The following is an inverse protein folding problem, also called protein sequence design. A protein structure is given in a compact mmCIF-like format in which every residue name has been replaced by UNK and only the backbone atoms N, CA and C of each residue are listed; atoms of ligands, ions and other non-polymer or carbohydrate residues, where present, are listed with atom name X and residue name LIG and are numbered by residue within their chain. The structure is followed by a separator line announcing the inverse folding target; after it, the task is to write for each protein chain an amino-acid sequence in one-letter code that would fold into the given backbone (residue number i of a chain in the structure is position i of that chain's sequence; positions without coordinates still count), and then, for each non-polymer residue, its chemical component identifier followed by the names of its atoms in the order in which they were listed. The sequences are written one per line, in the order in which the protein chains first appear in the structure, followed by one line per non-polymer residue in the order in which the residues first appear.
data_IF_427636100606
#
_entry.id   IF_427636100606
#
_cell.length_a   1.000
_cell.length_b   1.000
_cell.length_c   1.000
_cell.angle_alpha   90.00
_cell.angle_beta   90.00
_cell.angle_gamma   90.00
#
_symmetry.space_group_name_H-M   'P 1'
#
loop_
_entity.id
_entity.type
_entity.pdbx_description
1 polymer ?
#
# COMPACT_ATOMS: atom_id res chain seq x y z
N UNK A 1 -5.64 -38.66 -1.84
CA UNK A 1 -5.97 -39.00 -0.29
C UNK A 1 -5.86 -37.76 0.14
N UNK A 2 -6.90 -37.53 1.26
CA UNK A 2 -6.61 -36.59 1.62
C UNK A 2 -5.67 -36.37 2.78
N UNK A 3 -4.60 -35.91 3.18
CA UNK A 3 -3.49 -35.10 4.06
C UNK A 3 -3.84 -33.98 4.65
N UNK A 4 -4.51 -33.68 6.03
CA UNK A 4 -4.71 -32.43 7.04
C UNK A 4 -3.16 -32.46 7.65
N UNK A 5 -2.61 -31.51 7.82
CA UNK A 5 -1.74 -31.53 8.42
C UNK A 5 -1.74 -30.13 9.46
N UNK A 6 -2.37 -29.94 10.92
CA UNK A 6 -2.66 -29.05 11.41
C UNK A 6 -0.92 -28.46 12.09
N UNK A 7 -0.43 -27.26 11.89
CA UNK A 7 1.09 -27.07 12.35
C UNK A 7 0.84 -26.13 13.55
N UNK A 8 1.07 -25.48 14.79
CA UNK A 8 0.70 -24.57 15.53
C UNK A 8 2.09 -24.77 16.00
N UNK A 9 3.16 -23.20 15.18
CA UNK A 9 4.34 -22.60 15.13
C UNK A 9 4.28 -21.36 15.79
N UNK A 10 4.99 -21.50 17.06
CA UNK A 10 5.46 -20.31 18.23
C UNK A 10 6.56 -19.87 17.80
N UNK A 11 6.52 -19.03 17.06
CA UNK A 11 7.82 -17.94 16.58
C UNK A 11 7.57 -16.71 17.16
N UNK A 12 9.29 -16.17 17.38
CA UNK A 12 9.62 -15.08 17.60
C UNK A 12 10.40 -14.36 16.69
N UNK A 13 10.21 -13.12 16.62
CA UNK A 13 10.62 -12.31 15.91
C UNK A 13 12.25 -11.76 15.94
N UNK A 14 12.98 -12.22 15.33
CA UNK A 14 14.52 -12.08 14.95
C UNK A 14 14.92 -10.58 15.82
N UNK A 15 16.59 -10.28 16.11
CA UNK A 15 16.76 -9.13 16.43
C UNK A 15 17.06 -7.81 15.47
N UNK A 16 16.55 -8.54 14.38
CA UNK A 16 16.99 -7.45 12.85
C UNK A 16 16.24 -6.34 12.78
N UNK A 17 14.64 -6.72 13.96
CA UNK A 17 13.93 -5.36 13.47
C UNK A 17 14.14 -4.56 14.80
N UNK A 18 14.80 -4.73 15.72
CA UNK A 18 15.03 -4.14 16.86
C UNK A 18 16.79 -3.41 16.93
N UNK A 19 16.86 -2.05 17.34
CA UNK A 19 18.10 -1.56 17.22
C UNK A 19 18.45 -1.60 18.69
N UNK A 20 20.12 -2.55 18.36
CA UNK A 20 21.00 -3.34 19.50
C UNK A 20 20.90 -2.46 21.06
N UNK A 21 20.13 -2.97 22.16
CA UNK A 21 20.53 -1.90 23.21
C UNK A 21 19.08 -0.74 23.38
N UNK A 22 17.84 -1.38 22.76
CA UNK A 22 16.99 -0.67 22.78
C UNK A 22 16.03 -0.46 24.56
N UNK A 23 16.27 -1.71 24.82
CA UNK A 23 16.34 -2.39 26.48
C UNK A 23 17.01 -0.94 27.31
N UNK A 24 17.92 -0.55 27.16
CA UNK A 24 19.03 0.27 27.83
C UNK A 24 19.80 1.58 27.15
N UNK A 25 19.87 2.60 28.30
CA UNK A 25 20.00 4.18 27.65
C UNK A 25 21.55 3.90 27.24
N UNK A 26 21.61 4.50 25.73
CA UNK A 26 22.81 4.58 25.39
C UNK A 26 23.58 5.93 25.08
N UNK A 27 24.35 6.44 24.94
CA UNK A 27 25.31 7.62 24.90
C UNK A 27 25.89 7.65 23.98
N UNK A 28 25.84 8.70 22.70
CA UNK A 28 26.81 8.83 21.62
C UNK A 28 27.82 9.81 21.83
N UNK A 29 29.10 9.70 20.73
CA UNK A 29 29.61 10.97 20.81
C UNK A 29 28.67 12.23 20.17
N UNK A 30 29.09 13.12 20.69
CA UNK A 30 28.22 14.43 20.28
C UNK A 30 29.31 15.57 19.89
N UNK A 31 30.32 15.35 19.59
CA UNK A 31 31.64 16.25 18.67
C UNK A 31 32.52 16.48 20.35
N UNK A 32 33.41 17.34 20.14
CA UNK A 32 34.15 18.22 21.13
C UNK A 32 33.76 19.60 21.52
N UNK A 33 34.29 19.71 22.69
CA UNK A 33 34.60 20.75 23.61
C UNK A 33 35.96 21.25 24.33
N UNK A 34 36.31 22.57 24.25
CA UNK A 34 37.61 22.74 24.52
C UNK A 34 37.57 23.39 25.95
N UNK A 35 38.23 22.74 26.83
CA UNK A 35 37.83 22.66 28.65
C UNK A 35 39.56 22.99 28.81
N UNK A 36 39.95 24.32 29.29
CA UNK A 36 41.06 24.64 29.27
C UNK A 36 42.40 24.68 28.50
N UNK A 37 41.80 24.94 27.33
CA UNK A 37 42.40 24.42 26.45
C UNK A 37 42.91 22.89 25.89
N UNK A 38 42.70 22.20 26.49
CA UNK A 38 42.11 20.82 25.69
C UNK A 38 41.04 19.85 25.19
N UNK A 39 41.13 19.30 24.17
CA UNK A 39 40.19 18.60 23.45
C UNK A 39 39.03 17.64 24.21
N UNK A 40 38.33 17.79 24.57
CA UNK A 40 37.36 17.26 25.93
C UNK A 40 36.03 16.62 24.77
N UNK A 41 35.63 15.15 24.73
CA UNK A 41 34.32 14.63 23.96
C UNK A 41 33.54 15.11 24.56
N UNK A 42 32.19 15.75 23.46
CA UNK A 42 31.07 15.56 24.15
C UNK A 42 30.57 14.19 24.16
N UNK A 43 29.07 14.37 25.37
CA UNK A 43 28.11 13.59 24.60
C UNK A 43 26.98 13.23 24.88
N UNK A 44 26.02 12.84 23.69
CA UNK A 44 24.21 12.80 24.59
C UNK A 44 23.95 11.83 24.45
N UNK A 45 23.04 11.73 25.07
CA UNK A 45 21.99 10.36 25.19
C UNK A 45 21.38 10.07 23.37
N UNK A 46 21.63 8.92 23.36
CA UNK A 46 21.34 8.57 21.59
C UNK A 46 19.83 9.04 21.70
N UNK A 47 19.28 8.76 20.60
CA UNK A 47 17.92 9.08 19.90
C UNK A 47 16.76 8.36 20.15
N UNK A 48 16.82 6.97 20.87
CA UNK A 48 16.51 5.77 21.38
C UNK A 48 16.44 5.95 22.40
N UNK A 49 15.30 6.03 23.63
CA UNK A 49 15.22 6.31 24.38
C UNK A 49 15.12 4.87 25.28
N UNK A 50 15.79 3.93 26.50
CA UNK A 50 15.44 2.90 26.95
C UNK A 50 14.46 2.55 26.87
N UNK A 51 13.89 1.26 26.74
CA UNK A 51 12.77 0.50 27.42
C UNK A 51 12.52 -0.87 28.10
N UNK A 52 13.17 -0.67 29.46
CA UNK A 52 13.41 -2.04 30.07
C UNK A 52 12.79 -3.10 30.21
N UNK A 53 11.01 -2.84 30.13
CA UNK A 53 10.05 -3.68 29.58
C UNK A 53 9.81 -3.88 28.24
N UNK A 54 10.60 -3.86 27.28
CA UNK A 54 10.75 -4.40 26.05
C UNK A 54 10.68 -6.05 26.09
N UNK A 55 10.10 -6.40 24.86
CA UNK A 55 9.66 -7.77 25.43
C UNK A 55 9.46 -8.43 24.00
N UNK A 56 9.82 -9.75 23.30
CA UNK A 56 9.47 -10.15 22.26
C UNK A 56 8.22 -10.01 21.81
N UNK A 57 8.24 -9.85 20.23
CA UNK A 57 6.63 -10.16 19.40
C UNK A 57 6.52 -12.10 19.55
N UNK A 58 5.32 -11.99 19.89
CA UNK A 58 4.98 -13.51 19.54
C UNK A 58 3.87 -13.80 19.02
N UNK A 59 4.34 -14.82 17.63
CA UNK A 59 2.61 -15.22 16.90
C UNK A 59 2.92 -16.95 16.95
N UNK A 60 1.36 -16.46 16.67
CA UNK A 60 0.66 -18.10 16.82
C UNK A 60 -0.46 -18.23 15.18
N UNK A 61 0.60 -19.44 15.04
CA UNK A 61 -0.13 -19.78 13.89
C UNK A 61 -0.85 -21.11 13.73
N UNK A 62 -1.90 -21.02 13.02
CA UNK A 62 -2.77 -21.62 12.68
C UNK A 62 -3.17 -22.11 10.96
N UNK A 63 -3.13 -23.37 10.22
CA UNK A 63 -2.60 -23.56 9.15
C UNK A 63 -3.47 -24.92 9.08
N UNK A 64 -4.56 -24.66 7.85
CA UNK A 64 -5.46 -26.21 7.79
C UNK A 64 -5.41 -26.04 5.83
N UNK A 65 -4.91 -27.07 5.33
CA UNK A 65 -4.37 -27.54 4.36
C UNK A 65 -5.12 -28.38 3.49
N UNK A 66 -5.68 -28.53 2.51
CA UNK A 66 -5.91 -29.78 1.32
C UNK A 66 -5.85 -29.75 0.27
N UNK A 67 -4.76 -31.05 -0.04
CA UNK A 67 -4.47 -31.25 -1.29
C UNK A 67 -5.52 -32.34 -1.90
N UNK A 68 -5.50 -32.07 -3.25
CA UNK A 68 -6.76 -33.20 -3.94
C UNK A 68 -6.17 -33.23 -5.22
N UNK A 69 -6.38 -34.44 -5.92
CA UNK A 69 -5.96 -34.73 -6.95
C UNK A 69 -7.03 -35.31 -7.80
N UNK A 70 -7.55 -34.69 -9.11
CA UNK A 70 -9.01 -35.23 -9.69
C UNK A 70 -8.53 -35.64 -11.35
N UNK A 71 -9.86 -36.58 -11.39
CA UNK A 71 -9.39 -37.02 -13.04
C UNK A 71 -8.45 -37.48 -13.50
N UNK A 72 -7.74 -38.43 -12.46
CA UNK A 72 -6.06 -38.86 -13.06
C UNK A 72 -5.06 -38.11 -13.05
N UNK A 73 -4.69 -37.32 -12.22
CA UNK A 73 -4.03 -35.80 -12.25
C UNK A 73 -4.53 -34.80 -13.71
N UNK A 74 -5.59 -34.70 -14.04
CA UNK A 74 -5.52 -33.42 -14.72
C UNK A 74 -5.95 -32.18 -14.19
N UNK A 75 -6.87 -32.72 -12.36
CA UNK A 75 -6.57 -30.93 -11.86
C UNK A 75 -6.13 -31.72 -10.56
N UNK A 76 -4.99 -31.08 -9.67
CA UNK A 76 -4.46 -30.68 -8.80
C UNK A 76 -4.54 -29.33 -8.66
N UNK A 77 -5.50 -29.77 -6.91
CA UNK A 77 -5.24 -28.36 -6.12
C UNK A 77 -4.98 -28.45 -4.68
N UNK A 78 -4.29 -27.46 -4.67
CA UNK A 78 -4.19 -27.23 -3.00
C UNK A 78 -4.73 -25.81 -2.55
N UNK A 79 -5.14 -25.85 -1.24
CA UNK A 79 -5.98 -25.10 -0.93
C UNK A 79 -5.66 -25.00 0.41
N UNK A 80 -4.92 -23.68 1.54
CA UNK A 80 -4.32 -23.67 2.78
C UNK A 80 -5.09 -22.14 3.12
N UNK A 81 -5.53 -22.49 4.30
CA UNK A 81 -5.70 -21.12 5.33
C UNK A 81 -5.21 -21.05 6.48
N UNK A 82 -5.41 -20.34 6.66
CA UNK A 82 -4.45 -19.82 7.79
C UNK A 82 -4.79 -18.49 8.61
N UNK A 83 -4.66 -18.74 9.89
CA UNK A 83 -4.58 -17.69 11.12
C UNK A 83 -2.95 -16.85 11.21
N UNK A 84 -2.86 -16.56 11.89
CA UNK A 84 -1.88 -15.76 12.57
C UNK A 84 -1.99 -14.97 13.67
N UNK A 85 -1.96 -14.72 14.94
CA UNK A 85 -2.12 -13.98 15.47
C UNK A 85 -0.66 -13.34 16.40
N UNK A 86 -0.59 -12.09 16.55
CA UNK A 86 0.63 -11.65 17.20
C UNK A 86 0.36 -10.54 18.20
N UNK A 87 1.29 -11.45 18.97
CA UNK A 87 1.01 -10.16 20.26
C UNK A 87 2.40 -9.74 20.74
N UNK A 88 2.05 -8.56 21.09
CA UNK A 88 3.38 -7.39 21.46
C UNK A 88 4.16 -7.04 20.23
N UNK A 89 3.24 -6.61 19.07
CA UNK A 89 4.04 -6.01 17.91
C UNK A 89 4.92 -4.71 18.77
N UNK A 90 6.38 -4.59 18.21
CA UNK A 90 7.03 -3.81 18.89
C UNK A 90 7.20 -2.46 17.49
N UNK A 91 7.08 -1.28 17.79
CA UNK A 91 6.42 -0.46 17.60
C UNK A 91 7.72 0.48 18.20
N UNK A 92 8.27 1.41 17.15
CA UNK A 92 8.75 3.01 17.38
C UNK A 92 7.87 3.96 17.65
N UNK A 93 7.28 4.17 18.52
CA UNK A 93 6.92 5.59 19.23
C UNK A 93 7.81 6.72 19.25
N UNK A 94 7.59 7.92 18.54
CA UNK A 94 8.29 9.05 18.78
C UNK A 94 7.71 9.67 20.12
N UNK A 95 8.60 10.26 20.74
CA UNK A 95 8.01 10.56 22.60
C UNK A 95 7.97 12.32 22.37
N UNK A 96 7.09 13.15 22.81
CA UNK A 96 6.40 14.35 22.75
C UNK A 96 7.95 15.18 23.41
N UNK A 97 7.81 16.72 22.63
CA UNK A 97 8.74 17.33 23.03
C UNK A 97 8.97 17.69 24.59
N UNK A 98 7.13 18.05 24.96
CA UNK A 98 7.60 18.30 26.24
C UNK A 98 8.42 17.19 27.24
N UNK A 99 8.71 15.87 26.97
CA UNK A 99 9.53 15.00 27.85
C UNK A 99 11.28 15.82 27.66
N UNK A 100 11.71 16.52 26.97
CA UNK A 100 12.49 17.06 27.20
C UNK A 100 13.44 16.52 25.74
N UNK A 101 13.43 15.01 25.42
CA UNK A 101 13.86 14.50 24.47
C UNK A 101 14.03 14.89 23.38
N UNK A 102 14.35 16.16 23.01
CA UNK A 102 14.35 16.79 21.40
C UNK A 102 15.34 17.11 20.87
N UNK A 103 15.81 16.91 19.33
CA UNK A 103 16.56 17.45 18.60
C UNK A 103 16.22 17.82 17.51
N UNK A 104 16.67 19.50 17.07
CA UNK A 104 16.17 20.06 16.12
C UNK A 104 15.29 19.06 14.80
N UNK A 105 16.50 17.92 14.28
CA UNK A 105 16.49 17.03 13.69
C UNK A 105 15.26 16.04 13.59
N UNK A 106 15.24 15.65 14.80
CA UNK A 106 14.89 14.58 14.64
C UNK A 106 13.99 14.54 16.09
N UNK A 107 13.07 13.42 16.35
CA UNK A 107 12.38 13.08 17.38
C UNK A 107 13.09 11.97 17.90
N UNK A 108 12.70 12.01 19.09
CA UNK A 108 13.77 11.25 20.13
C UNK A 108 12.34 10.17 19.99
N UNK A 109 12.62 8.87 20.05
CA UNK A 109 11.55 7.60 19.97
C UNK A 109 11.95 6.68 21.27
N UNK A 110 10.91 5.78 21.48
CA UNK A 110 11.17 4.60 22.75
C UNK A 110 10.50 3.06 21.87
N UNK A 111 11.13 2.01 21.36
CA UNK A 111 10.45 0.75 20.76
C UNK A 111 9.66 0.38 22.34
N UNK A 112 8.40 -0.03 22.05
CA UNK A 112 7.41 -0.30 22.99
C UNK A 112 6.75 -1.89 22.26
N UNK A 113 6.20 -2.87 23.25
CA UNK A 113 5.22 -3.74 22.46
C UNK A 113 4.00 -3.02 22.78
N UNK A 114 3.59 -2.06 21.77
CA UNK A 114 2.00 -1.87 21.86
C UNK A 114 1.04 -2.33 21.03
N UNK A 115 1.04 -3.33 19.86
CA UNK A 115 0.05 -3.76 19.32
C UNK A 115 -0.37 -5.66 19.58
N UNK A 116 -1.65 -5.51 19.20
CA UNK A 116 -1.87 -6.81 19.06
C UNK A 116 -2.28 -6.71 17.39
N UNK A 117 -1.74 -7.73 16.32
CA UNK A 117 -2.64 -8.45 14.91
C UNK A 117 -2.86 -9.66 14.54
N UNK A 118 -3.72 -9.44 14.01
CA UNK A 118 -4.57 -10.85 13.35
C UNK A 118 -4.44 -10.94 12.06
N UNK A 119 -3.98 -11.76 11.05
CA UNK A 119 -3.68 -11.68 9.57
C UNK A 119 -4.44 -13.26 9.14
N UNK A 120 -5.68 -13.20 8.44
CA UNK A 120 -5.80 -14.79 8.20
C UNK A 120 -5.83 -14.73 6.25
N UNK A 121 -6.03 -15.64 5.99
CA UNK A 121 -6.32 -15.54 3.88
C UNK A 121 -6.00 -16.86 3.83
N UNK A 122 -6.32 -17.32 2.39
CA UNK A 122 -6.64 -18.13 1.61
C UNK A 122 -5.72 -18.74 0.94
N UNK A 123 -4.91 -19.31 0.51
CA UNK A 123 -3.92 -19.55 -0.20
C UNK A 123 -4.31 -20.64 -1.54
N UNK A 124 -4.71 -20.68 -2.98
CA UNK A 124 -5.21 -21.49 -3.81
C UNK A 124 -3.85 -22.07 -4.80
N UNK A 125 -3.20 -23.25 -4.84
CA UNK A 125 -2.86 -23.55 -6.57
C UNK A 125 -3.56 -24.22 -7.28
N UNK A 126 -4.05 -24.05 -8.32
CA UNK A 126 -4.85 -25.26 -9.54
C UNK A 126 -3.77 -25.19 -10.69
N UNK A 127 -3.37 -26.17 -10.64
CA UNK A 127 -2.94 -26.90 -11.75
C UNK A 127 -3.74 -27.85 -12.63
N UNK A 128 -4.24 -27.78 -14.23
CA UNK A 128 -4.84 -28.37 -14.95
C UNK A 128 -4.22 -28.69 -16.29
N UNK A 129 -4.74 -29.68 -16.36
CA UNK A 129 -4.30 -30.16 -18.13
C UNK A 129 -6.21 -30.55 -18.46
N UNK A 130 -5.94 -29.77 -19.34
CA UNK A 130 -7.41 -29.27 -19.54
C UNK A 130 -7.36 -29.74 -21.14
N UNK A 131 -6.53 -30.06 -22.06
CA UNK A 131 -6.68 -30.99 -23.10
C UNK A 131 -5.10 -31.21 -23.39
N UNK A 132 -4.87 -32.69 -23.49
CA UNK A 132 -3.92 -33.75 -23.94
C UNK A 132 -4.46 -34.17 -24.77
N UNK A 133 -3.45 -34.20 -26.40
CA UNK A 133 -3.47 -35.23 -26.96
C UNK A 133 -2.44 -35.14 -28.05
N UNK A 134 -2.09 -35.85 -28.90
CA UNK A 134 -0.45 -36.25 -29.30
C UNK A 134 -0.12 -34.63 -30.01
N UNK A 135 -1.02 -34.00 -30.52
CA UNK A 135 -0.37 -32.81 -31.28
C UNK A 135 -0.74 -31.47 -30.53
N UNK A 136 -1.51 -31.08 -29.80
CA UNK A 136 -1.95 -30.24 -28.90
C UNK A 136 -1.84 -30.70 -27.48
N UNK A 137 -1.26 -29.74 -26.67
CA UNK A 137 -1.87 -29.69 -24.97
C UNK A 137 -1.55 -28.48 -24.86
N UNK A 138 -2.70 -28.17 -23.52
CA UNK A 138 -3.04 -27.10 -23.18
C UNK A 138 -3.21 -27.41 -21.45
N UNK A 139 -1.89 -26.81 -20.87
CA UNK A 139 -2.27 -26.80 -19.50
C UNK A 139 -2.40 -25.26 -18.96
N UNK A 140 -3.10 -25.53 -17.46
CA UNK A 140 -3.44 -24.00 -17.16
C UNK A 140 -2.41 -24.17 -15.56
N UNK A 141 -1.96 -23.33 -15.24
CA UNK A 141 -1.21 -23.09 -13.64
C UNK A 141 -2.30 -21.62 -12.70
N UNK A 142 -2.68 -21.71 -11.71
CA UNK A 142 -3.23 -20.40 -10.92
C UNK A 142 -3.00 -20.88 -9.67
N UNK A 143 -1.96 -19.65 -9.09
CA UNK A 143 -1.77 -18.95 -7.94
C UNK A 143 -2.78 -18.08 -7.64
N UNK A 144 -3.80 -17.81 -6.46
CA UNK A 144 -4.43 -17.23 -5.99
C UNK A 144 -4.49 -16.89 -4.33
N UNK A 145 -4.12 -15.91 -3.58
CA UNK A 145 -4.08 -14.99 -2.44
C UNK A 145 -4.60 -14.77 -1.86
N UNK A 146 -5.22 -14.60 -1.04
CA UNK A 146 -6.21 -13.45 -0.16
C UNK A 146 -5.53 -13.41 1.15
N UNK A 147 -5.39 -12.59 1.56
CA UNK A 147 -4.99 -12.00 2.43
C UNK A 147 -5.98 -10.76 3.38
N UNK A 148 -6.03 -10.95 4.73
CA UNK A 148 -6.71 -10.03 5.17
C UNK A 148 -6.51 -9.73 6.86
N UNK A 149 -5.48 -8.39 6.97
CA UNK A 149 -4.72 -7.73 8.19
C UNK A 149 -5.51 -6.91 8.56
N UNK A 150 -5.71 -6.91 10.19
CA UNK A 150 -5.57 -6.04 10.92
C UNK A 150 -5.29 -6.14 12.38
N UNK A 151 -5.12 -4.86 12.87
CA UNK A 151 -4.57 -4.37 14.09
C UNK A 151 -6.12 -4.53 15.17
N UNK A 152 -5.45 -5.88 16.23
CA UNK A 152 -6.52 -6.03 17.02
C UNK A 152 -7.12 -4.99 18.65
N UNK A 153 -5.73 -3.94 18.83
CA UNK A 153 -5.51 -3.50 19.78
C UNK A 153 -4.38 -3.00 19.84
N UNK A 154 -4.19 -1.71 20.76
CA UNK A 154 -3.03 -0.81 20.78
C UNK A 154 -2.89 -0.78 21.88
N UNK A 155 -2.05 -1.03 23.22
CA UNK A 155 -1.93 -0.75 24.49
C UNK A 155 -1.32 0.74 24.86
N UNK A 156 -1.91 1.46 25.81
CA UNK A 156 -1.89 2.47 26.38
C UNK A 156 -3.57 3.32 25.97
N UNK A 157 -4.66 2.69 25.73
CA UNK A 157 -6.01 2.78 26.09
C UNK A 157 -6.74 3.65 25.30
N UNK A 158 -5.98 4.97 24.89
CA UNK A 158 -6.60 6.57 24.72
C UNK A 158 -6.26 6.89 23.38
N UNK A 159 -6.08 6.11 22.34
CA UNK A 159 -5.65 6.29 20.93
C UNK A 159 -5.97 5.44 19.88
N UNK A 160 -7.10 5.44 19.35
CA UNK A 160 -7.72 4.40 18.22
C UNK A 160 -6.80 4.08 17.25
N UNK A 161 -5.43 5.18 17.22
CA UNK A 161 -4.26 5.19 16.20
C UNK A 161 -3.31 5.75 16.26
N UNK A 162 -2.10 5.18 15.91
CA UNK A 162 -0.81 5.82 16.69
C UNK A 162 0.11 5.83 15.09
N UNK A 163 0.50 7.10 14.86
CA UNK A 163 1.05 7.78 13.76
C UNK A 163 2.76 7.18 13.84
N UNK A 164 3.30 6.31 12.66
CA UNK A 164 4.75 6.33 12.40
C UNK A 164 5.16 6.64 10.68
N UNK A 165 6.03 7.82 10.74
CA UNK A 165 6.34 8.20 9.52
C UNK A 165 4.79 8.56 9.20
N UNK A 166 4.92 7.99 7.49
CA UNK A 166 3.85 7.84 6.51
C UNK A 166 3.01 7.29 6.49
N UNK A 167 3.00 6.36 7.87
CA UNK A 167 1.81 5.08 7.66
C UNK A 167 1.00 5.89 9.38
N UNK A 168 -0.14 5.00 9.87
CA UNK A 168 -0.93 4.25 11.20
C UNK A 168 -1.12 3.27 11.70
N UNK A 169 -0.98 3.30 12.58
CA UNK A 169 -1.53 1.87 13.34
C UNK A 169 -3.01 2.12 13.87
N UNK A 170 -4.22 1.67 13.24
CA UNK A 170 -5.20 1.96 13.57
C UNK A 170 -5.97 0.24 14.24
N UNK A 171 -7.07 1.00 14.84
CA UNK A 171 -7.95 -0.54 15.08
C UNK A 171 -8.80 -1.12 14.53
N UNK A 172 -8.86 -2.11 14.10
CA UNK A 172 -9.59 -2.66 12.61
C UNK A 172 -9.30 -2.50 11.53
N UNK A 173 -7.96 -1.65 11.51
CA UNK A 173 -7.44 -1.50 10.03
C UNK A 173 -5.90 -2.51 9.68
N UNK A 174 -5.48 -2.68 8.61
CA UNK A 174 -4.36 -3.41 8.44
C UNK A 174 -3.38 -1.95 8.91
N UNK A 175 -1.75 -3.08 9.23
CA UNK A 175 -0.55 -2.42 9.18
C UNK A 175 -0.32 -1.37 8.71
N UNK A 176 0.59 -0.31 8.53
CA UNK A 176 0.52 0.53 7.28
C UNK A 176 -0.40 0.82 6.46
N UNK A 177 -1.51 1.53 7.32
CA UNK A 177 -2.64 2.28 6.68
C UNK A 177 -2.33 3.84 6.54
N UNK A 178 -2.57 4.27 5.39
CA UNK A 178 -2.83 5.68 5.19
C UNK A 178 -3.78 6.30 6.01
N UNK A 179 -3.61 7.61 6.42
CA UNK A 179 -4.30 7.82 7.32
C UNK A 179 -4.12 9.52 6.90
N UNK A 180 -5.21 10.29 6.54
CA UNK A 180 -5.58 11.32 5.72
C UNK A 180 -6.86 12.39 5.22
N UNK A 181 -7.18 13.69 5.19
CA UNK A 181 -7.94 14.09 4.93
C UNK A 181 -8.97 12.93 3.48
N UNK A 182 -10.02 12.98 3.68
CA UNK A 182 -10.29 11.91 2.74
C UNK A 182 -11.21 12.64 1.36
N UNK A 183 -10.48 12.87 0.05
CA UNK A 183 -11.08 13.40 -1.17
C UNK A 183 -12.34 13.11 -1.65
N UNK A 184 -13.35 13.67 -1.83
CA UNK A 184 -14.69 13.48 -2.33
C UNK A 184 -14.93 13.99 -3.64
N UNK A 185 -13.58 14.32 -4.21
CA UNK A 185 -13.44 15.29 -5.62
C UNK A 185 -13.28 16.61 -5.42
N UNK A 186 -13.74 17.34 -6.52
CA UNK A 186 -13.64 19.60 -6.11
C UNK A 186 -15.07 19.37 -6.14
N UNK A 187 -15.14 20.39 -5.61
CA UNK A 187 -16.32 20.96 -5.42
C UNK A 187 -16.67 21.58 -6.92
N UNK A 188 -18.10 21.72 -7.46
CA UNK A 188 -18.74 21.56 -8.71
C UNK A 188 -19.53 23.18 -8.84
N UNK A 189 -19.53 23.49 -9.18
CA UNK A 189 -20.87 24.71 -10.44
C UNK A 189 -22.45 24.05 -9.82
N UNK A 190 -22.84 25.12 -9.19
CA UNK A 190 -24.14 24.44 -8.29
C UNK A 190 -23.84 24.15 -6.87
N UNK A 191 -22.92 24.05 -6.06
CA UNK A 191 -22.59 23.74 -4.91
C UNK A 191 -21.70 24.74 -4.23
N UNK A 192 -21.68 26.28 -4.76
CA UNK A 192 -21.48 27.35 -4.24
C UNK A 192 -21.95 27.81 -2.98
N UNK A 193 -22.70 27.46 -2.26
CA UNK A 193 -23.32 27.50 -1.32
C UNK A 193 -22.88 26.16 0.24
N UNK A 194 -22.90 25.78 -0.45
CA UNK A 194 -22.06 24.53 0.17
C UNK A 194 -20.75 24.58 0.38
N UNK A 195 -19.88 24.81 -0.19
CA UNK A 195 -18.41 25.11 -0.34
C UNK A 195 -18.32 25.98 0.56
N UNK A 196 -18.91 27.12 0.45
CA UNK A 196 -18.98 28.58 1.11
C UNK A 196 -18.55 28.19 2.83
N UNK A 197 -19.44 27.18 3.38
CA UNK A 197 -19.91 26.83 4.19
C UNK A 197 -18.67 26.14 4.59
N UNK A 198 -18.10 25.83 3.85
CA UNK A 198 -15.85 25.14 4.38
C UNK A 198 -14.99 25.74 3.99
N UNK A 199 -15.34 27.49 3.27
CA UNK A 199 -14.28 28.30 3.29
C UNK A 199 -14.00 27.80 1.61
N UNK A 200 -14.95 27.13 0.99
CA UNK A 200 -13.94 26.72 -0.53
C UNK A 200 -15.27 27.48 -1.25
N UNK A 201 -14.54 27.12 -2.71
CA UNK A 201 -15.36 27.85 -3.86
C UNK A 201 -15.05 26.41 -4.69
N UNK A 202 -16.04 26.47 -6.06
CA UNK A 202 -16.10 25.45 -7.01
C UNK A 202 -14.39 25.63 -7.63
N UNK A 203 -13.88 24.17 -7.81
CA UNK A 203 -12.89 23.72 -8.16
C UNK A 203 -12.13 23.49 -7.13
N UNK A 204 -12.50 23.87 -5.81
CA UNK A 204 -11.17 23.91 -4.51
C UNK A 204 -11.24 21.90 -4.46
N UNK A 205 -10.86 21.52 -3.46
CA UNK A 205 -10.64 20.37 -2.81
C UNK A 205 -11.86 20.06 -2.09
N UNK A 206 -12.99 19.16 -2.22
CA UNK A 206 -13.46 18.81 -1.79
C UNK A 206 -13.42 17.07 -0.53
N UNK A 207 -13.56 17.81 0.59
CA UNK A 207 -12.82 16.96 1.86
C UNK A 207 -14.05 16.31 1.97
N UNK A 208 -13.97 15.09 2.65
CA UNK A 208 -15.22 14.24 2.93
C UNK A 208 -14.69 14.26 5.31
N UNK A 209 -15.46 15.20 5.46
CA UNK A 209 -15.52 15.37 6.94
C UNK A 209 -16.38 14.21 7.70
N UNK A 210 -15.73 13.75 8.49
CA UNK A 210 -16.45 12.65 9.40
C UNK A 210 -17.44 13.43 10.44
N UNK A 211 -18.48 12.47 10.22
CA UNK A 211 -19.58 12.92 11.27
C UNK A 211 -20.21 14.52 10.38
N UNK A 212 -20.07 14.89 9.77
CA UNK A 212 -20.88 16.03 8.73
C UNK A 212 -21.92 15.51 8.51
N UNK A 213 -22.88 16.63 8.85
CA UNK A 213 -24.47 16.37 8.39
C UNK A 213 -24.97 17.76 7.73
N UNK A 214 -25.75 17.30 6.48
CA UNK A 214 -26.18 18.56 5.52
C UNK A 214 -27.79 18.69 6.22
N UNK A 215 -28.51 19.44 7.02
CA UNK A 215 -29.81 19.77 6.91
C UNK A 215 -30.21 20.23 5.78
N UNK A 216 -31.73 20.02 5.36
CA UNK A 216 -32.80 20.04 4.37
C UNK A 216 -32.71 21.89 3.79
N UNK A 217 -32.32 22.50 5.42
CA UNK A 217 -32.16 24.43 4.85
C UNK A 217 -31.26 24.58 4.62
N UNK A 218 -30.07 23.42 4.06
CA UNK A 218 -28.78 23.95 3.64
C UNK A 218 -28.06 23.82 4.54
N UNK A 219 -27.81 23.98 6.25
CA UNK A 219 -26.91 24.52 6.95
C UNK A 219 -26.06 22.66 7.43
N UNK A 220 -25.18 23.20 7.65
CA UNK A 220 -23.83 21.98 8.16
C UNK A 220 -23.96 21.91 9.79
N UNK A 221 -23.95 20.76 10.39
CA UNK A 221 -23.48 20.61 11.59
C UNK A 221 -22.41 19.44 11.52
N UNK A 222 -22.30 19.44 12.59
CA UNK A 222 -20.91 18.10 12.76
C UNK A 222 -21.36 17.49 14.55
N UNK A 223 -21.55 16.05 14.35
CA UNK A 223 -21.80 14.66 15.30
C UNK A 223 -20.17 14.76 16.04
N UNK A 224 -20.32 14.53 16.79
CA UNK A 224 -18.85 14.25 17.67
C UNK A 224 -19.47 12.05 17.59
N UNK A 225 -17.72 11.69 18.41
CA UNK A 225 -17.70 10.44 18.39
C UNK A 225 -18.93 10.06 19.34
N UNK A 226 -20.09 10.33 20.44
CA UNK A 226 -20.68 10.31 21.00
C UNK A 226 -22.01 10.15 20.15
N UNK A 227 -22.01 10.20 19.23
CA UNK A 227 -22.87 10.36 17.95
C UNK A 227 -24.18 11.57 18.15
N UNK A 228 -23.67 12.63 19.16
CA UNK A 228 -24.32 14.00 19.35
C UNK A 228 -23.85 15.30 18.49
N UNK A 229 -24.78 16.19 17.87
CA UNK A 229 -23.95 17.09 17.64
C UNK A 229 -23.40 17.84 18.59
N UNK A 230 -21.89 18.35 17.79
CA UNK A 230 -21.60 19.39 18.24
C UNK A 230 -22.14 20.98 18.84
N UNK A 231 -22.33 21.71 20.17
CA UNK A 231 -22.92 22.02 20.63
C UNK A 231 -21.88 23.49 20.84
N UNK A 232 -22.01 24.70 21.07
CA UNK A 232 -21.13 26.31 21.88
C UNK A 232 -21.25 25.76 22.87
N UNK A 233 -20.66 26.91 23.53
CA UNK A 233 -20.97 26.79 25.52
C UNK A 233 -22.40 27.15 25.94
N UNK A 234 -23.20 27.74 25.13
CA UNK A 234 -25.03 27.51 25.60
C UNK A 234 -25.34 26.15 25.72
N UNK A 235 -24.94 25.22 24.98
CA UNK A 235 -25.87 23.91 24.58
C UNK A 235 -26.14 24.35 23.13
N UNK A 236 -26.36 25.34 22.60
CA UNK A 236 -26.61 25.42 21.21
C UNK A 236 -25.92 24.96 19.86
N UNK A 237 -26.78 24.14 19.10
CA UNK A 237 -26.31 23.23 17.80
C UNK A 237 -25.40 24.34 17.17
N UNK A 238 -23.62 23.86 16.96
CA UNK A 238 -23.34 24.63 15.98
C UNK A 238 -23.05 23.92 14.26
N UNK A 239 -23.94 25.45 13.83
CA UNK A 239 -23.83 25.10 12.54
C UNK A 239 -23.08 25.93 11.75
N UNK A 240 -22.61 25.15 10.60
CA UNK A 240 -22.27 25.57 9.31
C UNK A 240 -22.39 26.43 8.17
N UNK A 241 -21.95 27.67 8.02
CA UNK A 241 -22.79 28.68 6.69
C UNK A 241 -21.53 29.10 6.14
N UNK A 242 -21.95 29.95 4.85
CA UNK A 242 -20.90 31.02 4.58
C UNK A 242 -20.05 32.42 5.53
N UNK A 243 -21.22 32.50 6.42
CA UNK A 243 -20.65 33.37 7.68
C UNK A 243 -20.09 32.69 9.15
N UNK A 244 -20.14 31.41 9.28
CA UNK A 244 -19.75 30.76 10.11
C UNK A 244 -19.22 29.18 9.35
N UNK A 245 -17.98 29.67 9.29
CA UNK A 245 -17.22 28.74 8.06
C UNK A 245 -16.68 27.22 8.95
N UNK A 246 -16.61 26.21 8.72
CA UNK A 246 -16.03 25.20 8.94
C UNK A 246 -14.70 25.47 8.85
N UNK A 247 -13.72 24.94 9.79
CA UNK A 247 -12.04 24.96 9.56
C UNK A 247 -11.45 23.50 9.73
N UNK A 248 -11.17 22.71 8.74
CA UNK A 248 -10.68 21.56 8.68
C UNK A 248 -9.55 21.70 9.67
N UNK A 249 -9.19 20.17 10.51
CA UNK A 249 -7.87 19.76 11.28
C UNK A 249 -7.83 18.32 11.13
N UNK A 250 -6.70 18.12 11.82
CA UNK A 250 -6.40 16.82 11.84
C UNK A 250 -7.24 15.88 11.89
N UNK A 251 -7.95 15.89 13.23
CA UNK A 251 -9.30 15.44 13.19
C UNK A 251 -10.17 14.86 12.10
N UNK A 252 -9.98 15.46 11.16
CA UNK A 252 -10.43 15.05 9.84
C UNK A 252 -9.95 14.10 9.13
N UNK A 253 -8.82 13.66 9.52
CA UNK A 253 -8.46 12.34 8.59
C UNK A 253 -9.25 10.77 9.03
N UNK A 254 -8.97 10.26 8.03
CA UNK A 254 -9.85 8.91 7.79
C UNK A 254 -8.26 8.06 7.44
N UNK A 255 -8.68 6.68 7.46
CA UNK A 255 -8.16 5.89 7.13
C UNK A 255 -8.31 5.70 5.47
N UNK A 256 -7.47 6.43 4.65
CA UNK A 256 -7.78 6.23 3.32
C UNK A 256 -7.76 4.63 2.54
N UNK A 257 -6.95 3.56 3.01
CA UNK A 257 -6.74 2.34 2.46
C UNK A 257 -5.25 2.11 2.69
N UNK A 258 -4.90 1.10 2.70
CA UNK A 258 -3.49 0.37 2.52
C UNK A 258 -2.05 -0.24 1.60
N UNK A 259 -0.97 -0.54 1.78
CA UNK A 259 -0.46 -0.83 0.81
C UNK A 259 -0.19 -2.62 0.69
N UNK A 260 -0.76 -2.85 1.20
CA UNK A 260 -0.60 -4.42 0.98
C UNK A 260 -1.98 -5.04 0.07
N UNK A 261 -1.97 -5.71 -0.82
CA UNK A 261 -2.84 -6.22 -1.89
C UNK A 261 -4.26 -6.67 -1.35
N UNK A 262 -5.33 -6.82 -1.01
CA UNK A 262 -6.42 -7.65 -0.81
C UNK A 262 -6.47 -8.51 -1.19
N UNK A 263 -5.86 -8.56 -2.27
CA UNK A 263 -5.73 -10.27 -3.17
C UNK A 263 -4.84 -10.08 -4.37
N UNK A 264 -3.61 -11.52 -4.61
CA UNK A 264 -3.02 -11.64 -5.78
C UNK A 264 -3.28 -12.82 -6.53
N UNK A 265 -3.24 -13.02 -7.91
CA UNK A 265 -3.36 -13.96 -8.53
C UNK A 265 -1.98 -13.96 -9.64
N UNK A 266 -1.69 -15.24 -9.84
CA UNK A 266 -1.15 -15.58 -10.53
C UNK A 266 -1.55 -16.67 -11.62
N UNK A 267 -1.67 -16.39 -13.06
CA UNK A 267 -2.20 -16.84 -13.97
C UNK A 267 -1.61 -17.20 -15.56
N UNK A 268 -0.86 -18.63 -15.69
CA UNK A 268 0.25 -18.92 -16.43
C UNK A 268 -1.35 -19.91 -17.38
N UNK A 269 -0.79 -20.33 -18.49
CA UNK A 269 -1.31 -20.65 -19.69
C UNK A 269 -0.17 -21.09 -20.42
N UNK A 270 0.08 -22.59 -21.01
CA UNK A 270 0.64 -23.24 -21.35
C UNK A 270 0.38 -24.55 -22.86
N UNK A 271 0.73 -23.86 -24.27
CA UNK A 271 0.22 -24.44 -24.87
C UNK A 271 1.11 -25.28 -25.87
N UNK A 272 1.17 -25.97 -26.04
CA UNK A 272 2.06 -27.10 -27.21
C UNK A 272 1.06 -27.65 -28.47
N UNK A 273 2.14 -27.27 -29.63
CA UNK A 273 1.42 -27.25 -30.85
C UNK A 273 2.04 -27.84 -31.58
N UNK A 274 2.59 -29.38 -32.11
CA UNK A 274 3.42 -30.05 -32.70
C UNK A 274 4.63 -29.55 -32.02
N UNK A 275 5.67 -29.26 -33.26
CA UNK A 275 7.07 -27.97 -32.44
C UNK A 275 6.61 -26.97 -31.80
N UNK A 276 5.78 -26.15 -31.84
CA UNK A 276 5.62 -25.31 -30.79
C UNK A 276 5.44 -24.88 -29.87
N UNK A 277 5.85 -24.40 -28.78
CA UNK A 277 5.02 -23.87 -27.53
C UNK A 277 4.74 -22.37 -27.46
N UNK A 278 3.98 -22.24 -26.76
CA UNK A 278 3.30 -20.83 -26.35
C UNK A 278 3.29 -20.81 -24.65
N UNK A 279 3.98 -20.08 -23.73
CA UNK A 279 3.28 -19.50 -22.32
C UNK A 279 3.13 -18.11 -22.52
N UNK A 280 1.72 -18.04 -21.88
CA UNK A 280 1.67 -16.66 -21.07
C UNK A 280 0.93 -16.42 -19.59
N UNK A 281 1.89 -15.66 -19.03
CA UNK A 281 1.83 -15.45 -17.57
C UNK A 281 1.07 -14.14 -17.03
N UNK A 282 0.37 -13.93 -16.89
CA UNK A 282 -0.69 -13.12 -16.15
C UNK A 282 -0.40 -12.91 -14.64
N UNK A 283 -0.31 -11.75 -14.01
CA UNK A 283 -0.44 -11.62 -12.85
C UNK A 283 -1.09 -10.40 -12.31
N UNK A 284 -2.01 -10.30 -11.48
CA UNK A 284 -2.73 -9.64 -11.26
C UNK A 284 -3.05 -8.98 -9.51
N UNK A 285 -3.00 -7.87 -9.15
CA UNK A 285 -2.69 -7.03 -7.63
C UNK A 285 -4.33 -5.96 -7.54
N UNK A 286 -4.58 -6.18 -6.31
CA UNK A 286 -5.51 -6.01 -6.01
C UNK A 286 -6.16 -5.27 -4.73
N UNK A 287 -6.50 -4.34 -4.66
CA UNK A 287 -7.16 -3.62 -3.37
C UNK A 287 -6.40 -2.98 -2.76
N UNK A 288 -4.91 -2.59 -3.17
CA UNK A 288 -3.65 -1.82 -2.41
C UNK A 288 -4.32 -0.08 -2.84
N UNK A 289 -3.66 0.37 -2.01
CA UNK A 289 -3.97 1.79 -2.21
C UNK A 289 -2.08 2.21 -2.54
N UNK A 290 -1.28 3.34 -3.06
CA UNK A 290 -0.08 3.21 -3.15
C UNK A 290 -0.22 5.45 -2.82
N UNK A 291 1.17 5.60 -2.04
CA UNK A 291 1.31 6.97 -2.15
C UNK A 291 2.25 7.00 -3.23
N UNK A 292 1.59 7.58 -4.72
CA UNK A 292 2.42 7.97 -5.66
C UNK A 292 2.89 9.51 -5.56
N UNK A 293 3.64 10.13 -5.37
CA UNK A 293 4.40 11.07 -5.32
C UNK A 293 4.16 12.17 -6.29
N UNK A 294 4.29 11.48 -7.59
CA UNK A 294 4.55 12.22 -8.95
C UNK A 294 3.40 13.29 -8.76
N UNK A 295 1.96 12.61 -8.09
CA UNK A 295 0.46 13.27 -7.84
C UNK A 295 1.17 14.98 -7.52
N UNK A 296 1.84 14.24 -6.16
CA UNK A 296 2.09 15.70 -5.24
C UNK A 296 2.69 16.97 -5.90
N UNK A 297 3.41 16.59 -7.21
CA UNK A 297 4.10 17.75 -7.87
C UNK A 297 3.21 18.72 -8.76
N UNK A 298 1.72 18.03 -8.68
CA UNK A 298 0.45 19.25 -8.70
C UNK A 298 0.97 20.71 -8.88
N UNK A 299 1.16 21.55 -8.76
CA UNK A 299 1.09 22.85 -8.89
C UNK A 299 -0.02 23.63 -8.90
N UNK A 300 -0.82 23.33 -7.96
CA UNK A 300 -2.10 24.32 -7.77
C UNK A 300 -2.14 25.96 -8.23
N UNK A 301 -1.04 26.43 -7.76
CA UNK A 301 -0.82 28.14 -8.42
C UNK A 301 -0.56 28.15 -9.83
N UNK A 302 -0.43 26.54 -9.97
CA UNK A 302 -0.79 27.31 -11.92
C UNK A 302 0.92 28.07 -12.09
N UNK A 303 2.03 28.04 -11.60
CA UNK A 303 3.44 28.54 -11.64
C UNK A 303 4.37 27.75 -12.07
N UNK A 304 4.05 26.08 -11.65
CA UNK A 304 5.36 25.68 -12.10
C UNK A 304 4.89 24.46 -13.29
N UNK A 305 5.54 24.20 -13.70
CA UNK A 305 5.59 22.83 -14.94
C UNK A 305 5.17 21.61 -14.09
N UNK A 306 3.80 21.26 -14.60
CA UNK A 306 3.64 19.76 -14.93
C UNK A 306 2.68 19.20 -15.85
N UNK A 307 2.73 17.19 -15.47
CA UNK A 307 2.50 16.78 -16.95
C UNK A 307 1.08 17.11 -17.33
N UNK A 308 0.90 17.08 -19.04
CA UNK A 308 -0.35 17.63 -19.84
C UNK A 308 -1.25 16.77 -19.30
N UNK A 309 -0.73 15.50 -18.52
CA UNK A 309 -2.15 14.52 -18.17
C UNK A 309 -2.67 15.09 -16.99
N UNK A 310 -2.25 16.06 -16.52
CA UNK A 310 -3.16 16.75 -15.10
C UNK A 310 -4.27 16.69 -15.54
N UNK A 311 -5.20 16.82 -15.34
CA UNK A 311 -6.62 16.59 -15.75
C UNK A 311 -7.48 17.73 -14.62
N UNK A 312 -6.73 19.19 -14.37
CA UNK A 312 -7.68 19.91 -13.39
C UNK A 312 -9.07 20.55 -13.47
N UNK A 313 -9.18 20.60 -12.47
CA UNK A 313 -10.40 21.80 -12.47
C UNK A 313 -11.00 22.90 -13.33
N UNK A 314 -11.83 23.09 -14.17
CA UNK A 314 -12.12 24.73 -14.80
C UNK A 314 -13.57 24.73 -15.25
N UNK A 315 -14.26 25.87 -14.86
CA UNK A 315 -15.52 25.69 -15.29
C UNK A 315 -16.02 24.80 -16.82
N UNK A 316 -15.34 24.80 -17.63
CA UNK A 316 -16.04 24.04 -18.70
C UNK A 316 -15.20 22.85 -18.56
N UNK A 317 -14.70 22.20 -17.84
CA UNK A 317 -14.10 21.39 -17.57
C UNK A 317 -14.06 20.44 -16.04
N UNK A 318 -15.08 20.36 -15.79
CA UNK A 318 -15.22 19.69 -14.32
C UNK A 318 -15.09 18.59 -13.44
N UNK A 319 -13.63 18.02 -13.71
CA UNK A 319 -12.86 17.12 -13.26
C UNK A 319 -12.70 17.18 -11.48
N UNK A 320 -12.71 15.94 -11.12
CA UNK A 320 -12.46 15.89 -9.79
C UNK A 320 -11.25 15.04 -9.49
N UNK A 321 -10.11 15.13 -10.60
CA UNK A 321 -8.76 14.82 -10.17
C UNK A 321 -7.99 15.62 -9.67
N UNK A 322 -7.96 16.80 -10.00
CA UNK A 322 -6.94 17.84 -9.33
C UNK A 322 -7.70 19.47 -9.29
N UNK A 323 -7.39 20.26 -8.02
CA UNK A 323 -8.00 21.45 -8.08
C UNK A 323 -7.56 22.45 -9.21
N UNK A 324 -8.90 23.35 -9.55
CA UNK A 324 -8.62 24.60 -10.13
C UNK A 324 -7.02 25.11 -9.37
N UNK A 325 -6.70 25.91 -10.73
CA UNK A 325 -5.31 26.26 -10.49
C UNK A 325 -5.69 28.09 -10.12
N UNK A 326 -5.02 28.53 -9.23
CA UNK A 326 -5.15 29.98 -8.09
C UNK A 326 -4.26 29.87 -7.77
N UNK A 327 -3.28 31.38 -8.37
CA UNK A 327 -2.10 31.79 -8.47
C UNK A 327 -2.33 32.54 -6.77
N UNK A 328 -3.00 32.85 -6.00
CA UNK A 328 -3.03 33.25 -4.87
C UNK A 328 -2.90 32.28 -4.16
N UNK A 329 -2.75 30.79 -3.97
CA UNK A 329 -2.85 29.55 -3.49
C UNK A 329 -1.57 29.73 -2.62
N UNK A 330 -1.15 28.92 -1.55
CA UNK A 330 -0.51 28.49 -0.98
C UNK A 330 -0.86 26.52 -1.13
N UNK A 331 0.23 26.15 -1.70
CA UNK A 331 0.16 24.49 -1.46
C UNK A 331 0.23 23.79 -1.01
N UNK A 332 1.00 24.26 -0.06
CA UNK A 332 2.02 23.53 1.32
C UNK A 332 0.59 23.23 2.65
N UNK A 333 -0.28 24.97 2.24
CA UNK A 333 -1.00 24.75 3.66
C UNK A 333 -2.52 24.18 2.78
N UNK A 334 -2.85 24.20 1.92
CA UNK A 334 -4.07 23.71 1.17
C UNK A 334 -4.35 22.37 1.52
N UNK A 335 -5.29 22.46 2.45
CA UNK A 335 -6.01 21.38 2.87
C UNK A 335 -6.67 20.09 2.10
N UNK A 336 -5.90 18.80 1.99
CA UNK A 336 -6.50 17.55 1.16
C UNK A 336 -5.48 17.35 0.22
N UNK A 337 -4.70 18.54 -0.18
CA UNK A 337 -3.63 18.52 -0.72
C UNK A 337 -2.77 17.60 -1.00
N UNK A 338 -1.98 16.93 -0.08
CA UNK A 338 -0.93 15.51 0.42
C UNK A 338 -1.87 14.78 -0.14
N UNK A 339 -3.08 14.31 0.04
CA UNK A 339 -3.87 13.24 -0.08
C UNK A 339 -4.22 12.73 -1.90
N UNK A 340 -4.02 14.23 -2.39
CA UNK A 340 -3.79 13.50 -3.82
C UNK A 340 -3.05 12.65 -4.25
N UNK A 341 -1.73 12.32 -3.41
CA UNK A 341 -0.64 11.15 -3.86
C UNK A 341 -1.43 9.69 -3.41
N UNK A 342 -2.41 9.80 -2.82
CA UNK A 342 -3.29 8.20 -2.87
C UNK A 342 -4.08 8.03 -3.69
N UNK A 343 -3.52 6.69 -4.30
CA UNK A 343 -4.57 5.96 -5.52
C UNK A 343 -4.72 4.89 -5.13
N UNK A 344 -5.60 4.13 -5.97
CA UNK A 344 -5.86 2.76 -6.01
C UNK A 344 -5.07 2.41 -7.06
N UNK A 345 -4.03 1.58 -6.52
CA UNK A 345 -2.82 0.90 -6.87
C UNK A 345 -3.03 -0.65 -7.84
N UNK A 346 -4.47 -0.99 -8.04
CA UNK A 346 -5.04 -1.86 -8.43
C UNK A 346 -4.31 -2.21 -10.06
N UNK A 347 -4.16 -3.09 -10.17
CA UNK A 347 -3.57 -3.62 -11.28
C UNK A 347 -3.45 -5.04 -12.06
N UNK A 348 -3.90 -5.11 -13.53
CA UNK A 348 -3.71 -6.07 -14.28
C UNK A 348 -2.37 -6.48 -14.90
N UNK A 349 -1.62 -7.09 -15.02
CA UNK A 349 -0.03 -7.52 -16.05
C UNK A 349 0.22 -8.70 -17.14
N UNK A 350 0.38 -8.52 -17.54
CA UNK A 350 0.82 -9.63 -18.55
C UNK A 350 2.52 -9.27 -18.86
N UNK A 351 2.99 -10.84 -17.55
CA UNK A 351 4.25 -10.45 -17.13
C UNK A 351 5.10 -11.36 -18.26
N UNK A 352 4.95 -12.28 -18.60
CA UNK A 352 5.96 -12.92 -19.91
C UNK A 352 4.70 -13.30 -20.84
N UNK A 353 5.32 -13.22 -22.45
CA UNK A 353 4.73 -14.31 -23.36
C UNK A 353 5.97 -14.75 -23.93
N UNK A 354 6.69 -16.27 -23.95
CA UNK A 354 7.31 -16.98 -24.69
C UNK A 354 7.01 -17.68 -25.29
N UNK A 355 7.18 -17.68 -26.98
CA UNK A 355 7.19 -18.69 -28.21
C UNK A 355 8.21 -19.27 -28.13
N UNK A 356 8.29 -20.50 -28.15
CA UNK A 356 9.26 -21.57 -28.75
C UNK A 356 9.27 -22.51 -29.67
N UNK A 357 10.23 -22.26 -30.46
CA UNK A 357 10.07 -23.72 -31.83
C UNK A 357 11.10 -24.57 -31.61
N UNK A 358 10.68 -26.13 -31.24
CA UNK A 358 11.91 -26.91 -31.08
C UNK A 358 12.12 -28.02 -32.30
N UNK A 359 12.99 -27.78 -32.79
CA UNK A 359 13.46 -28.54 -34.09
C UNK A 359 13.21 -30.30 -34.43
N UNK A 360 12.75 -30.58 -35.27
CA UNK A 360 12.26 -31.93 -35.35
C UNK A 360 13.58 -32.73 -35.35
N UNK A 361 13.95 -33.77 -34.44
CA UNK A 361 15.04 -34.66 -34.75
C UNK A 361 16.07 -34.99 -35.61
N UNK A 362 15.25 -35.63 -36.83
CA UNK A 362 15.44 -35.48 -38.19
C UNK A 362 16.30 -34.39 -38.78
N UNK A 363 16.05 -33.43 -38.51
CA UNK A 363 17.07 -31.97 -39.01
C UNK A 363 18.53 -32.33 -37.83
N UNK A 364 18.63 -32.94 -36.90
CA UNK A 364 19.58 -32.30 -36.03
C UNK A 364 20.54 -33.55 -36.22
N UNK A 365 20.24 -34.89 -36.37
CA UNK A 365 20.77 -36.34 -36.25
C UNK A 365 22.09 -36.05 -36.79
N UNK A 366 22.52 -35.41 -37.69
CA UNK A 366 23.81 -35.12 -38.98
C UNK A 366 24.90 -34.09 -38.19
N UNK A 367 24.44 -33.61 -37.08
CA UNK A 367 24.76 -32.29 -36.46
C UNK A 367 25.75 -32.61 -35.18
N UNK A 368 24.89 -34.21 -34.66
CA UNK A 368 25.26 -35.04 -33.32
C UNK A 368 24.41 -34.13 -32.49
N UNK A 369 23.79 -32.73 -32.65
CA UNK A 369 22.42 -32.00 -31.50
C UNK A 369 21.20 -33.12 -31.52
N UNK A 370 21.08 -33.81 -29.75
CA UNK A 370 19.58 -34.37 -29.48
C UNK A 370 18.28 -33.69 -29.33
N UNK A 371 18.75 -32.08 -29.18
CA UNK A 371 17.83 -31.40 -28.96
C UNK A 371 18.09 -29.70 -29.49
N UNK A 372 17.36 -28.92 -30.52
CA UNK A 372 17.63 -27.57 -30.63
C UNK A 372 16.44 -26.84 -30.27
N UNK A 373 15.99 -26.02 -29.55
CA UNK A 373 15.23 -24.64 -28.91
C UNK A 373 15.03 -23.59 -29.30
N UNK A 374 14.42 -23.18 -30.50
CA UNK A 374 14.74 -21.34 -30.67
C UNK A 374 13.51 -20.97 -29.93
N UNK A 375 13.73 -19.70 -28.90
CA UNK A 375 12.68 -19.19 -28.66
C UNK A 375 12.65 -17.49 -28.67
N UNK A 376 11.61 -17.04 -28.23
CA UNK A 376 11.66 -15.40 -27.83
C UNK A 376 10.63 -15.83 -26.59
N UNK A 377 11.06 -14.00 -25.65
CA UNK A 377 10.26 -13.85 -24.98
C UNK A 377 9.99 -12.59 -24.91
N UNK A 378 8.90 -11.95 -23.95
CA UNK A 378 8.67 -10.66 -24.27
C UNK A 378 8.06 -10.32 -22.25
N UNK A 379 8.79 -9.66 -22.26
CA UNK A 379 8.64 -9.39 -20.96
C UNK A 379 7.85 -7.83 -20.37
N UNK A 380 6.73 -7.86 -19.82
CA UNK A 380 6.45 -6.51 -19.41
C UNK A 380 5.76 -5.97 -20.42
N UNK A 381 5.06 -6.60 -21.51
CA UNK A 381 4.46 -6.43 -22.85
C UNK A 381 2.87 -5.64 -22.34
N UNK A 382 2.68 -5.67 -21.62
CA UNK A 382 1.29 -4.93 -20.98
C UNK A 382 1.01 -5.22 -19.72
N UNK A 383 0.74 -3.73 -19.07
CA UNK A 383 0.21 -3.17 -17.32
C UNK A 383 -1.12 -2.35 -17.63
N UNK A 384 -1.71 -2.67 -17.12
CA UNK A 384 -3.15 -2.04 -16.85
C UNK A 384 -3.60 -1.77 -15.53
N UNK A 385 -3.29 -0.21 -15.43
CA UNK A 385 -3.76 0.01 -13.87
C UNK A 385 -5.35 0.29 -13.79
N UNK A 386 -6.25 0.24 -12.77
CA UNK A 386 -7.23 0.60 -12.52
C UNK A 386 -7.82 2.19 -12.36
N UNK A 387 -6.38 2.64 -11.56
CA UNK A 387 -6.63 3.80 -11.69
C UNK A 387 -6.05 4.74 -12.98
N UNK A 388 -6.88 5.68 -13.73
CA UNK A 388 -6.41 6.58 -15.23
C UNK A 388 -4.99 7.37 -14.61
N UNK A 389 -5.40 7.55 -13.38
CA UNK A 389 -3.96 8.55 -12.57
C UNK A 389 -2.35 7.96 -12.85
N UNK A 390 -2.54 6.75 -12.87
CA UNK A 390 -1.16 5.65 -13.12
C UNK A 390 -1.10 5.28 -14.97
N UNK A 391 -1.57 5.56 -15.74
CA UNK A 391 -1.90 5.80 -16.93
C UNK A 391 0.10 5.20 -17.29
N UNK A 392 0.45 5.55 -17.02
CA UNK A 392 1.64 5.98 -17.65
C UNK A 392 3.12 5.54 -16.31
N UNK A 393 2.38 4.87 -15.51
CA UNK A 393 3.03 4.35 -14.22
C UNK A 393 3.14 2.80 -14.14
N UNK A 394 3.62 2.30 -13.52
CA UNK A 394 3.77 0.64 -13.28
C UNK A 394 3.22 0.77 -12.40
N UNK A 395 2.02 0.34 -11.22
CA UNK A 395 1.51 0.25 -10.23
C UNK A 395 2.35 -0.69 -9.22
N UNK A 396 3.01 -1.90 -10.13
CA UNK A 396 3.95 -2.89 -9.53
C UNK A 396 5.32 -2.16 -8.57
N UNK A 397 5.27 -0.87 -9.29
CA UNK A 397 6.55 0.07 -8.62
C UNK A 397 6.39 0.34 -7.02
N UNK A 398 4.81 0.30 -6.52
CA UNK A 398 4.40 0.91 -5.26
C UNK A 398 4.71 2.67 -5.08
N UNK A 399 4.54 3.09 -6.02
CA UNK A 399 4.88 4.68 -5.69
C UNK A 399 6.01 4.97 -6.16
N UNK A 400 7.28 4.27 -5.96
CA UNK A 400 8.25 4.61 -5.84
C UNK A 400 8.52 5.56 -6.96
N UNK A 401 9.43 6.63 -7.27
CA UNK A 401 9.76 7.33 -8.55
C UNK A 401 11.44 6.89 -8.59
N UNK A 402 11.48 5.59 -9.57
CA UNK A 402 12.51 4.91 -9.59
C UNK A 402 12.63 4.53 -11.14
N UNK A 403 13.26 3.95 -11.68
CA UNK A 403 13.43 3.75 -13.43
C UNK A 403 12.01 2.53 -13.48
N UNK A 404 11.53 3.14 -14.37
CA UNK A 404 10.34 2.24 -14.76
C UNK A 404 10.78 0.70 -14.71
N UNK A 405 9.69 -0.18 -14.78
CA UNK A 405 10.35 -1.63 -15.29
C UNK A 405 10.21 -1.96 -17.06
N UNK A 406 11.46 -2.23 -17.24
CA UNK A 406 11.40 -2.15 -18.76
C UNK A 406 10.61 -3.12 -19.62
N UNK A 407 10.36 -2.83 -20.93
CA UNK A 407 9.83 -4.04 -21.79
C UNK A 407 10.92 -4.77 -22.15
N UNK A 408 10.86 -5.85 -22.38
CA UNK A 408 12.02 -6.55 -22.63
C UNK A 408 11.97 -7.90 -23.69
N UNK A 409 12.51 -8.01 -25.40
CA UNK A 409 12.01 -8.86 -25.99
C UNK A 409 13.45 -9.49 -26.11
N UNK A 410 13.85 -10.88 -25.30
CA UNK A 410 14.72 -11.62 -25.73
C UNK A 410 14.24 -12.83 -26.82
N UNK A 411 15.70 -12.87 -27.40
CA UNK A 411 15.75 -14.11 -28.32
C UNK A 411 17.16 -15.40 -27.78
N UNK A 412 16.27 -16.62 -27.62
CA UNK A 412 17.42 -17.91 -26.99
C UNK A 412 17.54 -18.72 -28.07
N UNK A 413 18.33 -19.46 -27.57
CA UNK A 413 18.70 -20.75 -28.78
C UNK A 413 19.24 -21.56 -27.21
N UNK A 414 18.39 -23.31 -26.88
CA UNK A 414 18.58 -23.99 -26.16
C UNK A 414 19.22 -25.30 -26.72
N UNK A 415 19.95 -25.82 -26.65
CA UNK A 415 21.07 -26.67 -27.47
C UNK A 415 21.27 -27.71 -26.59
N UNK A 416 21.27 -29.36 -26.69
CA UNK A 416 21.49 -30.81 -25.90
C UNK A 416 22.47 -31.15 -26.99
N UNK A 417 23.44 -31.94 -26.71
CA UNK A 417 23.88 -33.17 -27.98
C UNK A 417 23.94 -34.42 -26.87
#
# INVERSE_FOLDING_TARGET
GLVGSEMCIRDRTGAASIDPYSSVATVELDGYYSLGGQKTNSYKFSENVANADLTWERSHNWNIGLDASFFNNRIDLSADYYITNTDGVIWKQNLPVVNGAYNASKLYYMSKNIAKTQNHGLELTLNTRNIVNKEFTWTSALTFTLNNEKVKSLIGGTADHVKNEDYYLSIGYPVNSFYAPKIDGMWQLGEETDAAAFGCAPGDIKINVPGMIKEADGKFYKVGDDGQPLTDKNGDIIYYTKDNKYTYSDADSQVLGHNAPKWTMGFQNSFTYKNFDLTIYAYFRWGQMINYEMLGWYDSTGKGNFPTYFNYWTESNPSNDFPALNANRETKSYIGYGSLNYVDGSFFKIKNITLGYTFPERLLKNAGISKCRLYATITNPLTVAKSHLLKDYDPEMNGALKYPLSKQLVFGVNVSF
#
